data_IF_090364081002
#
_entry.id   IF_090364081002
#
_cell.length_a   1.000
_cell.length_b   1.000
_cell.length_c   1.000
_cell.angle_alpha   90.00
_cell.angle_beta   90.00
_cell.angle_gamma   90.00
#
_symmetry.space_group_name_H-M   'P 1'
#
loop_
_entity.id
_entity.type
_entity.pdbx_description
1 polymer ?
#
# COMPACT_ATOMS: atom_id res chain seq x y z
N UNK A 1 -17.54 15.49 -46.90
CA UNK A 1 -17.86 15.14 -45.65
C UNK A 1 -17.22 14.30 -45.05
N UNK A 2 -16.35 14.46 -44.30
CA UNK A 2 -15.32 13.38 -43.54
C UNK A 2 -16.03 12.93 -42.18
N UNK A 3 -16.34 12.53 -42.14
CA UNK A 3 -16.94 12.17 -40.43
C UNK A 3 -16.01 12.04 -39.42
N UNK A 4 -15.31 12.80 -38.59
CA UNK A 4 -14.08 12.66 -37.73
C UNK A 4 -14.75 12.17 -36.30
N UNK A 5 -14.74 11.30 -36.35
CA UNK A 5 -15.15 10.05 -34.72
C UNK A 5 -13.78 10.44 -33.92
N UNK A 6 -14.02 11.58 -33.21
CA UNK A 6 -13.23 11.13 -31.92
C UNK A 6 -13.40 10.03 -31.27
N UNK A 7 -12.52 9.46 -31.20
CA UNK A 7 -12.76 8.22 -29.93
C UNK A 7 -12.25 9.37 -28.94
N UNK A 8 -12.74 9.69 -27.70
CA UNK A 8 -12.51 10.28 -26.62
C UNK A 8 -12.06 8.49 -25.95
N UNK A 9 -10.68 8.34 -25.90
CA UNK A 9 -9.85 7.84 -25.05
C UNK A 9 -10.17 7.80 -23.54
N UNK A 10 -11.62 7.54 -23.05
CA UNK A 10 -11.24 7.51 -21.66
C UNK A 10 -10.63 6.43 -20.93
N UNK A 11 -9.39 7.07 -20.53
CA UNK A 11 -8.25 6.54 -19.65
C UNK A 11 -9.18 6.18 -18.48
N UNK A 12 -9.91 5.09 -18.35
CA UNK A 12 -10.17 4.78 -16.84
C UNK A 12 -8.83 5.17 -15.85
N UNK A 13 -9.22 5.52 -14.41
CA UNK A 13 -8.22 6.08 -13.41
C UNK A 13 -7.64 4.38 -12.72
N UNK A 14 -6.26 4.04 -13.18
CA UNK A 14 -6.07 2.77 -12.40
C UNK A 14 -6.35 2.28 -11.28
N UNK A 15 -7.34 1.50 -11.36
CA UNK A 15 -7.41 1.72 -9.51
C UNK A 15 -6.78 0.49 -9.58
N UNK A 16 -5.97 0.88 -7.61
CA UNK A 16 -5.64 0.00 -6.96
C UNK A 16 -6.04 -1.51 -6.87
N UNK A 17 -5.62 -3.02 -7.25
CA UNK A 17 -6.39 -4.37 -7.19
C UNK A 17 -5.91 -4.51 -5.78
N UNK A 18 -6.50 -4.31 -4.69
CA UNK A 18 -6.68 -4.50 -3.50
C UNK A 18 -7.14 -6.06 -3.36
N UNK A 19 -5.77 -7.14 -2.88
CA UNK A 19 -6.16 -8.11 -1.89
C UNK A 19 -5.69 -8.67 -0.95
N UNK A 20 -7.00 -9.28 -0.03
CA UNK A 20 -6.70 -9.02 1.26
C UNK A 20 -5.83 -10.17 1.73
N UNK A 21 -4.87 -9.79 2.39
CA UNK A 21 -3.76 -10.79 2.62
C UNK A 21 -3.98 -11.24 4.11
N UNK A 22 -4.64 -10.51 5.28
CA UNK A 22 -4.39 -11.08 6.49
C UNK A 22 -5.65 -10.14 7.26
N UNK A 23 -6.05 -10.79 8.40
CA UNK A 23 -7.02 -10.09 8.75
C UNK A 23 -6.69 -10.19 10.55
N UNK A 24 -7.32 -9.35 11.37
CA UNK A 24 -6.92 -9.68 12.99
C UNK A 24 -8.48 -8.67 13.52
N UNK A 25 -8.54 -8.84 14.78
CA UNK A 25 -9.18 -7.81 15.57
C UNK A 25 -9.41 -6.45 15.00
N UNK A 26 -8.33 -5.71 14.82
CA UNK A 26 -7.96 -4.49 14.82
C UNK A 26 -8.12 -3.95 13.48
N UNK A 27 -7.40 -4.83 11.93
CA UNK A 27 -6.99 -4.49 10.83
C UNK A 27 -7.30 -5.43 9.90
N UNK A 28 -7.81 -5.18 8.82
CA UNK A 28 -7.70 -6.24 7.73
C UNK A 28 -6.69 -5.31 6.75
N UNK A 29 -5.78 -6.14 5.97
CA UNK A 29 -4.38 -5.57 5.94
C UNK A 29 -5.06 -6.16 4.11
N UNK A 30 -4.54 -5.51 3.15
CA UNK A 30 -4.53 -5.44 1.94
C UNK A 30 -3.29 -5.65 1.03
N UNK A 31 -3.18 -5.89 0.02
CA UNK A 31 -1.50 -6.09 -0.73
C UNK A 31 -2.12 -5.40 -2.37
N UNK A 32 -1.61 -4.44 -3.02
CA UNK A 32 -1.97 -4.62 -4.68
C UNK A 32 -0.70 -5.28 -5.16
N UNK A 33 -1.44 -6.41 -6.13
CA UNK A 33 -0.65 -7.30 -6.63
C UNK A 33 0.15 -6.90 -8.02
N UNK A 34 0.19 -5.44 -7.78
CA UNK A 34 1.18 -5.22 -8.96
C UNK A 34 1.78 -4.47 -8.67
N UNK A 35 3.13 -5.46 -8.17
CA UNK A 35 4.77 -5.38 -7.74
C UNK A 35 5.61 -4.81 -8.80
N UNK A 36 6.37 -3.57 -8.81
CA UNK A 36 7.42 -3.16 -9.61
C UNK A 36 8.43 -3.98 -9.27
N UNK A 37 9.16 -4.34 -9.96
CA UNK A 37 10.28 -5.04 -10.08
C UNK A 37 11.62 -4.06 -10.81
N UNK A 38 12.46 -3.95 -9.03
CA UNK A 38 13.89 -3.18 -9.83
C UNK A 38 15.05 -3.72 -8.91
N UNK A 39 15.53 -4.76 -10.00
CA UNK A 39 16.94 -5.71 -9.58
C UNK A 39 16.12 -6.58 -8.14
N UNK A 40 16.80 -6.44 -7.26
CA UNK A 40 16.60 -7.56 -5.81
C UNK A 40 15.27 -6.59 -5.05
N UNK A 41 15.05 -5.48 -5.29
CA UNK A 41 14.11 -4.14 -4.48
C UNK A 41 12.51 -4.61 -5.56
N UNK A 42 11.42 -4.74 -4.51
CA UNK A 42 10.12 -5.01 -4.75
C UNK A 42 9.38 -3.76 -4.36
N UNK A 43 8.93 -2.91 -4.96
CA UNK A 43 7.96 -1.50 -4.19
C UNK A 43 6.47 -2.45 -4.42
N UNK A 44 6.16 -1.92 -3.48
CA UNK A 44 4.32 -3.24 -2.82
C UNK A 44 3.97 -1.70 -2.20
N UNK A 45 2.63 -1.67 -2.51
CA UNK A 45 1.64 -0.90 -1.81
C UNK A 45 0.68 -1.96 -1.32
N UNK A 46 0.57 -1.28 0.39
CA UNK A 46 0.13 -1.70 1.15
C UNK A 46 -1.31 -0.74 1.69
N UNK A 47 -2.51 -1.91 1.58
CA UNK A 47 -3.43 -1.01 2.87
C UNK A 47 -3.61 -1.28 4.33
N UNK A 48 -3.97 -0.82 4.76
CA UNK A 48 -4.39 -1.23 6.13
C UNK A 48 -6.31 -0.55 6.57
N UNK A 49 -6.98 -1.13 6.98
CA UNK A 49 -8.20 -0.66 7.18
C UNK A 49 -8.61 -1.20 9.01
N UNK A 50 -9.05 -0.36 9.35
CA UNK A 50 -8.82 -0.53 10.88
C UNK A 50 -10.47 -0.76 11.19
N UNK A 51 -10.91 -1.83 11.65
CA UNK A 51 -12.14 -1.74 12.32
C UNK A 51 -12.58 -1.05 13.27
N UNK A 52 -12.08 -0.25 13.84
CA UNK A 52 -12.43 0.47 14.85
C UNK A 52 -11.67 2.31 14.66
N UNK A 53 -12.50 2.91 14.63
CA UNK A 53 -11.47 4.40 14.27
C UNK A 53 -10.45 4.40 15.41
N UNK A 54 -9.38 4.74 14.80
CA UNK A 54 -8.03 4.93 15.89
C UNK A 54 -8.46 6.36 16.31
N UNK A 55 -7.94 6.73 17.87
CA UNK A 55 -8.31 7.52 18.72
C UNK A 55 -7.86 8.92 17.69
N UNK A 56 -8.49 9.61 18.62
CA UNK A 56 -7.74 11.35 17.91
C UNK A 56 -6.68 11.44 18.51
N UNK A 57 -5.91 11.31 19.12
CA UNK A 57 -4.85 11.30 19.72
C UNK A 57 -3.76 10.94 18.71
N UNK A 58 -4.13 9.85 17.94
CA UNK A 58 -3.25 9.20 16.98
C UNK A 58 -3.93 9.66 15.40
N UNK A 59 -4.91 10.78 15.63
CA UNK A 59 -5.62 10.89 14.10
C UNK A 59 -6.75 10.77 13.82
N UNK A 60 -7.12 9.44 14.33
CA UNK A 60 -8.41 9.44 14.24
C UNK A 60 -8.74 8.64 12.89
N UNK A 61 -7.56 7.84 12.25
CA UNK A 61 -7.73 7.57 10.50
C UNK A 61 -8.61 6.22 10.69
N UNK A 62 -9.04 5.84 9.63
CA UNK A 62 -9.87 4.59 9.11
C UNK A 62 -9.31 3.97 8.33
N UNK A 63 -8.07 4.27 7.71
CA UNK A 63 -7.48 3.66 7.08
C UNK A 63 -5.85 4.17 6.72
N UNK A 64 -4.85 3.42 6.47
CA UNK A 64 -3.31 3.84 6.27
C UNK A 64 -2.89 3.16 5.13
N UNK A 65 -2.23 3.89 3.96
CA UNK A 65 -1.88 3.28 2.89
C UNK A 65 -0.29 3.93 2.68
N UNK A 66 0.22 2.63 2.63
CA UNK A 66 1.92 2.90 2.50
C UNK A 66 2.23 1.93 1.03
N UNK A 67 3.34 2.78 1.00
CA UNK A 67 4.46 1.75 -0.13
C UNK A 67 5.74 1.64 0.35
N UNK A 68 6.04 0.32 0.25
CA UNK A 68 7.14 -0.23 0.83
C UNK A 68 7.86 -1.07 -0.13
N UNK A 69 9.26 -1.07 0.21
CA UNK A 69 10.51 -1.43 -0.73
C UNK A 69 10.74 -2.37 0.34
N UNK A 70 10.90 -4.41 -0.45
CA UNK A 70 12.14 -4.90 0.55
C UNK A 70 12.71 -5.55 -0.82
N UNK A 71 14.21 -5.50 -0.14
CA UNK A 71 15.25 -6.15 -0.78
C UNK A 71 15.02 -7.49 -0.47
N UNK A 72 14.92 -8.45 -1.83
CA UNK A 72 14.53 -9.34 -1.21
C UNK A 72 15.79 -10.41 -1.16
N UNK A 73 17.42 -9.77 -1.56
CA UNK A 73 18.41 -10.18 -1.73
C UNK A 73 19.31 -10.13 0.32
N UNK A 74 18.94 -8.94 0.62
CA UNK A 74 19.79 -8.65 1.67
C UNK A 74 18.69 -8.92 3.15
N UNK A 75 17.39 -8.73 2.88
CA UNK A 75 16.07 -9.44 3.82
C UNK A 75 16.08 -8.30 4.84
N UNK A 76 15.86 -7.50 3.81
CA UNK A 76 15.55 -5.98 4.09
C UNK A 76 14.08 -5.03 3.78
N UNK A 77 13.41 -3.91 4.52
CA UNK A 77 12.66 -3.49 4.22
C UNK A 77 12.50 -1.68 4.74
N UNK A 78 11.97 -1.16 3.81
CA UNK A 78 11.49 -0.06 4.39
C UNK A 78 10.27 0.80 3.87
N UNK A 79 9.85 1.73 4.58
CA UNK A 79 8.81 2.62 4.17
C UNK A 79 8.94 3.59 3.38
N UNK A 80 8.43 3.54 2.03
CA UNK A 80 8.95 5.20 1.63
C UNK A 80 8.02 6.10 1.24
N UNK A 81 6.82 5.79 1.59
CA UNK A 81 6.14 6.38 1.51
C UNK A 81 4.50 6.46 2.52
N UNK A 82 3.72 7.35 3.33
CA UNK A 82 2.45 6.93 4.13
C UNK A 82 1.92 8.05 4.14
N UNK A 83 0.49 7.54 3.93
CA UNK A 83 -1.09 8.42 4.04
C UNK A 83 -2.08 7.49 4.72
N UNK A 84 -2.58 8.53 5.86
CA UNK A 84 -3.84 8.29 6.32
C UNK A 84 -5.00 8.88 6.12
N UNK A 85 -5.97 8.33 6.04
CA UNK A 85 -7.69 8.79 5.69
C UNK A 85 -8.57 8.82 6.34
N UNK A 86 -9.76 9.66 6.29
CA UNK A 86 -10.82 9.17 7.34
C UNK A 86 -11.72 8.48 6.98
N UNK A 87 -11.50 8.00 5.70
CA UNK A 87 -12.64 6.50 5.01
C UNK A 87 -12.06 5.08 5.01
N UNK A 88 -12.79 4.40 5.24
CA UNK A 88 -12.00 3.00 4.64
C UNK A 88 -11.76 3.02 3.59
N UNK A 89 -10.46 2.06 3.05
CA UNK A 89 -9.99 2.02 1.79
C UNK A 89 -9.20 2.79 1.13
N UNK A 90 -8.45 3.53 1.71
CA UNK A 90 -8.03 4.56 1.35
C UNK A 90 -8.83 5.84 0.69
N UNK A 91 -9.69 6.20 1.49
CA UNK A 91 -11.41 6.99 0.49
C UNK A 91 -10.86 7.96 2.17
N UNK A 92 -12.36 8.76 1.67
CA UNK A 92 -12.37 10.14 2.28
C UNK A 92 -11.30 11.39 1.84
N UNK A 93 -11.16 12.16 3.34
CA UNK A 93 -9.92 12.74 3.50
C UNK A 93 -8.87 12.47 3.81
N UNK A 94 -7.77 13.13 2.80
CA UNK A 94 -6.36 12.76 3.27
C UNK A 94 -5.78 13.21 4.66
N UNK A 95 -5.41 12.56 5.54
CA UNK A 95 -5.63 13.62 7.21
C UNK A 95 -3.93 13.43 7.26
N UNK A 96 -3.33 12.94 6.98
CA UNK A 96 -1.46 12.38 6.72
C UNK A 96 -0.99 12.37 5.37
N UNK A 97 0.29 12.72 4.92
CA UNK A 97 0.99 12.60 3.59
C UNK A 97 2.44 12.75 4.53
N UNK A 98 2.96 11.43 4.29
CA UNK A 98 4.62 11.63 4.68
C UNK A 98 5.58 10.51 3.18
N UNK A 99 6.02 11.33 2.81
CA UNK A 99 6.75 11.04 1.55
C UNK A 99 8.36 10.72 2.21
N UNK A 100 8.50 11.02 3.26
CA UNK A 100 10.03 10.60 3.09
C UNK A 100 10.48 8.94 3.58
N UNK A 101 11.15 8.45 2.65
CA UNK A 101 11.58 7.35 2.88
C UNK A 101 12.68 7.01 4.17
N UNK A 102 11.93 6.03 5.17
CA UNK A 102 12.93 5.81 5.91
C UNK A 102 13.93 4.95 5.50
N UNK A 103 15.11 4.25 6.71
CA UNK A 103 16.54 3.61 6.67
C UNK A 103 16.07 2.41 5.96
N UNK A 104 16.64 1.28 5.74
CA UNK A 104 16.83 -0.03 5.42
C UNK A 104 16.74 -0.26 6.99
N UNK A 105 15.89 -1.79 7.22
CA UNK A 105 16.09 -2.20 8.27
C UNK A 105 15.49 -3.71 8.24
N UNK A 106 16.26 -4.93 9.04
CA UNK A 106 15.72 -5.97 8.88
C UNK A 106 14.42 -6.68 9.16
N UNK A 107 14.02 -7.02 8.30
CA UNK A 107 12.58 -7.73 8.45
C UNK A 107 12.30 -8.58 9.75
N UNK A 108 11.44 -7.96 10.88
CA UNK A 108 11.20 -8.85 12.19
C UNK A 108 10.84 -10.09 11.68
N UNK A 109 11.04 -11.12 12.00
CA UNK A 109 10.58 -12.83 12.03
C UNK A 109 8.98 -12.85 12.19
N UNK A 110 8.17 -13.30 11.84
CA UNK A 110 7.05 -13.75 12.50
C UNK A 110 5.73 -12.25 12.49
N UNK A 111 6.43 -11.45 11.39
CA UNK A 111 5.50 -9.97 11.34
C UNK A 111 4.88 -10.27 10.65
N UNK A 112 3.67 -9.31 9.93
CA UNK A 112 3.13 -9.06 8.71
C UNK A 112 3.92 -8.70 7.48
N UNK A 113 5.00 -7.70 8.10
CA UNK A 113 5.74 -7.26 7.00
C UNK A 113 6.51 -8.58 6.38
N UNK A 114 6.89 -9.81 7.13
CA UNK A 114 8.02 -10.48 6.66
C UNK A 114 6.59 -11.58 5.77
N UNK A 115 5.71 -11.40 6.10
CA UNK A 115 4.68 -12.35 5.14
C UNK A 115 4.64 -11.04 3.73
N UNK A 116 4.80 -10.27 4.18
CA UNK A 116 4.15 -9.14 2.55
C UNK A 116 5.39 -8.86 1.94
N UNK A 117 6.62 -9.62 3.04
CA UNK A 117 8.19 -9.36 2.14
C UNK A 117 8.17 -10.79 0.98
N UNK A 118 7.68 -11.79 1.46
CA UNK A 118 7.45 -13.50 0.86
C UNK A 118 6.33 -13.74 -0.07
N UNK A 119 5.59 -12.94 0.15
CA UNK A 119 4.37 -12.77 -0.93
C UNK A 119 4.99 -11.46 -2.13
N UNK A 120 5.84 -10.59 -1.93
CA UNK A 120 6.32 -9.74 -2.71
C UNK A 120 7.94 -10.30 -3.66
N UNK A 121 8.51 -11.03 -2.73
CA UNK A 121 9.67 -11.76 -3.33
C UNK A 121 9.69 -12.82 -4.39
N UNK A 122 8.43 -13.55 -4.09
CA UNK A 122 7.84 -14.64 -4.74
C UNK A 122 7.24 -14.77 -6.02
N UNK A 123 7.07 -13.46 -6.24
CA UNK A 123 6.81 -12.28 -7.59
C UNK A 123 7.74 -12.39 -8.34
#
# INVERSE_FOLDING_TARGET
MVLCLMLALVSAPASAEWVKARENAQFVTYIDWDIVKEGNVRRVWYLQDVKKRVSAEIGGFLSAKSRWEFDCGLKKARVVELATFSGPMAKGKRLSQDNEADEWAAIPPDSDIELMSMLACDK
#
